data_IF_089804959263
#
_entry.id   IF_089804959263
#
_cell.length_a   1.000
_cell.length_b   1.000
_cell.length_c   1.000
_cell.angle_alpha   90.00
_cell.angle_beta   90.00
_cell.angle_gamma   90.00
#
_symmetry.space_group_name_H-M   'P 1'
#
loop_
_entity.id
_entity.type
_entity.pdbx_description
1 polymer ?
#
# COMPACT_ATOMS: atom_id res chain seq x y z
N UNK A 1 26.02 17.28 30.81
CA UNK A 1 27.25 16.98 31.06
C UNK A 1 27.74 16.42 30.24
N UNK A 2 29.06 17.02 29.72
CA UNK A 2 29.75 17.05 28.48
C UNK A 2 31.06 15.88 28.40
N UNK A 3 31.03 14.70 27.91
CA UNK A 3 31.90 14.19 27.71
C UNK A 3 32.74 14.20 26.27
N UNK A 4 33.81 14.67 26.19
CA UNK A 4 34.38 14.99 25.15
C UNK A 4 35.54 13.77 24.91
N UNK A 5 35.36 13.22 23.99
CA UNK A 5 36.70 12.23 23.65
C UNK A 5 37.33 12.53 22.77
N UNK A 6 38.77 12.95 22.98
CA UNK A 6 39.78 13.44 22.11
C UNK A 6 40.54 12.20 21.57
N UNK A 7 40.68 12.03 20.38
CA UNK A 7 41.38 10.91 19.58
C UNK A 7 42.73 11.72 19.05
N UNK A 8 43.69 10.95 19.68
CA UNK A 8 44.99 11.53 19.40
C UNK A 8 45.73 10.62 18.05
N UNK A 9 45.85 11.03 16.92
CA UNK A 9 46.71 10.21 16.19
C UNK A 9 48.21 10.45 16.33
N UNK A 10 48.57 9.41 16.34
CA UNK A 10 50.32 9.10 16.47
C UNK A 10 50.67 8.45 14.77
N UNK A 11 51.52 9.07 14.54
CA UNK A 11 52.38 8.80 13.06
C UNK A 11 52.92 7.33 13.61
N UNK A 12 52.02 5.83 12.60
CA UNK A 12 53.22 4.74 12.21
C UNK A 12 52.95 5.10 10.60
N UNK A 13 54.80 4.67 10.30
CA UNK A 13 55.50 4.68 9.54
C UNK A 13 54.84 3.11 8.85
N UNK A 14 54.78 3.64 7.23
CA UNK A 14 54.89 2.15 6.13
C UNK A 14 55.26 1.04 6.57
N UNK A 15 54.57 -0.39 6.27
CA UNK A 15 55.11 -1.65 5.92
C UNK A 15 53.72 -2.18 4.57
N UNK A 16 53.95 -2.56 4.05
CA UNK A 16 53.33 -3.03 2.94
C UNK A 16 52.41 -4.67 3.74
N UNK A 17 51.14 -4.11 2.86
CA UNK A 17 50.48 -5.31 3.51
C UNK A 17 49.56 -5.15 1.65
N UNK A 18 49.76 -6.62 1.54
CA UNK A 18 49.58 -8.06 0.75
C UNK A 18 47.99 -7.71 0.51
N UNK A 19 47.72 -8.03 -0.88
CA UNK A 19 46.05 -8.13 -1.55
C UNK A 19 45.46 -8.84 -0.68
N UNK A 20 44.29 -8.98 -0.19
CA UNK A 20 43.13 -9.48 0.46
C UNK A 20 42.03 -8.70 0.23
N UNK A 21 41.57 -9.52 -1.18
CA UNK A 21 40.20 -9.41 -1.85
C UNK A 21 39.13 -9.62 -0.16
N UNK A 22 38.21 -8.73 0.51
CA UNK A 22 36.96 -8.93 1.17
C UNK A 22 35.83 -9.11 0.02
N UNK A 23 35.26 -10.67 0.06
CA UNK A 23 34.10 -10.90 -0.47
C UNK A 23 33.30 -10.42 0.21
N UNK A 24 32.39 -9.15 -0.37
CA UNK A 24 31.03 -9.26 0.27
C UNK A 24 30.21 -10.12 -0.13
N UNK A 25 29.52 -10.74 0.44
CA UNK A 25 28.37 -11.88 0.73
C UNK A 25 26.80 -10.91 0.36
N UNK A 26 26.71 -10.17 -0.62
CA UNK A 26 25.46 -10.02 -1.05
C UNK A 26 24.10 -11.10 -0.53
N UNK A 27 23.39 -10.61 0.49
CA UNK A 27 21.82 -11.29 0.48
C UNK A 27 21.36 -11.77 -0.72
N UNK A 28 20.97 -13.13 -0.88
CA UNK A 28 19.87 -12.92 -2.10
C UNK A 28 18.94 -12.54 -1.94
N UNK A 29 18.56 -11.65 -3.18
CA UNK A 29 16.86 -11.51 -3.37
C UNK A 29 16.38 -12.72 -4.13
N UNK A 30 15.23 -13.59 -4.00
CA UNK A 30 15.12 -14.86 -5.35
C UNK A 30 14.23 -14.06 -6.05
N UNK A 31 14.21 -13.20 -7.07
CA UNK A 31 13.09 -12.74 -7.71
C UNK A 31 14.29 -12.67 -9.32
N UNK A 32 14.37 -13.43 -10.21
CA UNK A 32 14.50 -13.71 -11.74
C UNK A 32 15.31 -15.07 -11.84
N UNK A 33 14.31 -15.81 -12.89
CA UNK A 33 14.72 -17.03 -13.52
C UNK A 33 14.04 -16.82 -14.49
N UNK A 34 15.55 -17.06 -14.99
CA UNK A 34 16.12 -17.08 -16.59
C UNK A 34 17.28 -16.56 -17.00
N UNK A 35 18.42 -16.82 -17.06
CA UNK A 35 19.65 -16.46 -17.39
C UNK A 35 20.11 -17.27 -18.62
N UNK A 36 20.17 -17.27 -19.93
CA UNK A 36 20.63 -18.23 -20.77
C UNK A 36 21.65 -18.76 -20.34
N UNK A 37 22.67 -19.90 -20.45
CA UNK A 37 23.76 -20.51 -19.80
C UNK A 37 25.10 -20.19 -20.67
N UNK A 38 24.87 -19.35 -21.79
CA UNK A 38 26.45 -18.95 -22.75
C UNK A 38 26.48 -17.53 -22.53
N UNK A 39 26.85 -16.76 -21.53
CA UNK A 39 27.62 -15.39 -21.26
C UNK A 39 29.17 -16.07 -20.72
N UNK A 40 29.26 -16.85 -20.53
CA UNK A 40 30.54 -16.90 -19.88
C UNK A 40 31.84 -17.36 -21.07
N UNK A 41 31.32 -17.39 -22.74
CA UNK A 41 32.23 -17.51 -23.05
C UNK A 41 32.40 -16.48 -23.95
N UNK A 42 31.86 -15.70 -23.96
CA UNK A 42 31.55 -13.91 -24.73
C UNK A 42 32.54 -12.88 -23.38
N UNK A 43 33.30 -13.61 -22.30
CA UNK A 43 34.37 -12.31 -21.97
C UNK A 43 35.60 -12.88 -21.53
N UNK A 44 35.47 -14.15 -22.36
CA UNK A 44 37.20 -14.82 -22.07
C UNK A 44 37.80 -14.40 -23.63
N UNK A 45 37.36 -13.89 -24.39
CA UNK A 45 37.98 -13.88 -25.56
C UNK A 45 38.21 -12.45 -25.80
N UNK A 46 37.74 -11.46 -25.30
CA UNK A 46 37.93 -9.58 -25.39
C UNK A 46 39.59 -9.25 -24.47
N UNK A 47 40.08 -10.09 -23.62
CA UNK A 47 40.95 -9.67 -23.08
C UNK A 47 42.83 -10.27 -23.37
N UNK A 48 42.74 -10.93 -24.38
CA UNK A 48 43.69 -11.38 -24.68
C UNK A 48 44.97 -10.57 -26.08
N UNK A 49 43.67 -9.40 -27.06
CA UNK A 49 44.04 -9.03 -27.88
C UNK A 49 44.82 -8.03 -27.29
N UNK A 50 44.63 -7.41 -26.58
CA UNK A 50 45.25 -5.90 -26.32
C UNK A 50 46.22 -5.78 -25.49
N UNK A 51 47.45 -6.58 -25.68
CA UNK A 51 48.76 -6.36 -25.22
C UNK A 51 49.57 -7.10 -26.21
N UNK A 52 49.81 -6.14 -27.28
CA UNK A 52 51.03 -5.94 -28.43
C UNK A 52 50.53 -5.11 -29.31
N UNK A 53 51.44 -3.91 -29.21
CA UNK A 53 51.59 -3.43 -30.26
C UNK A 53 51.72 -1.71 -30.24
N UNK A 54 52.99 -1.10 -30.18
CA UNK A 54 53.04 -0.12 -30.72
C UNK A 54 52.90 1.63 -29.61
N UNK A 55 53.56 2.08 -29.09
CA UNK A 55 53.63 3.57 -29.12
C UNK A 55 53.67 4.18 -30.29
N UNK A 56 52.72 5.20 -30.63
CA UNK A 56 52.82 6.01 -31.32
C UNK A 56 51.32 6.45 -31.68
N UNK A 57 50.95 7.66 -30.81
CA UNK A 57 50.29 8.53 -31.15
C UNK A 57 48.94 8.95 -29.85
N UNK A 58 50.50 9.41 -29.06
CA UNK A 58 49.48 10.13 -27.59
C UNK A 58 48.53 11.21 -27.53
N UNK A 59 47.60 11.61 -28.51
CA UNK A 59 47.22 13.09 -28.88
C UNK A 59 45.79 13.05 -29.21
N UNK A 60 45.45 11.75 -30.06
CA UNK A 60 44.29 11.64 -30.84
C UNK A 60 43.06 10.48 -29.85
N UNK A 61 43.81 10.00 -29.49
CA UNK A 61 42.92 8.59 -28.79
C UNK A 61 42.39 9.22 -27.30
N UNK A 62 42.54 10.49 -26.65
CA UNK A 62 42.57 11.06 -25.82
C UNK A 62 41.02 11.79 -26.28
N UNK A 63 40.51 12.32 -27.50
CA UNK A 63 39.55 12.79 -27.30
C UNK A 63 37.98 12.34 -28.22
N UNK A 64 38.73 10.98 -28.67
CA UNK A 64 37.63 9.65 -28.77
C UNK A 64 36.73 9.08 -27.81
N UNK A 65 37.86 8.61 -26.93
CA UNK A 65 37.26 8.33 -25.70
C UNK A 65 36.29 9.30 -24.51
N UNK A 66 37.09 10.03 -24.38
CA UNK A 66 36.32 11.08 -23.34
C UNK A 66 34.37 11.17 -24.46
N UNK A 67 34.72 11.05 -25.96
CA UNK A 67 33.38 11.33 -26.12
C UNK A 67 32.16 9.95 -26.08
N UNK A 68 33.24 8.78 -26.29
CA UNK A 68 32.36 7.35 -25.66
C UNK A 68 32.18 7.64 -24.26
N UNK A 69 32.91 7.92 -23.71
CA UNK A 69 32.48 7.97 -21.94
C UNK A 69 31.35 8.49 -21.60
N UNK A 70 31.26 10.26 -22.44
CA UNK A 70 30.18 10.81 -22.53
C UNK A 70 28.62 10.07 -23.10
N UNK A 71 28.76 9.18 -24.44
CA UNK A 71 27.96 9.09 -24.75
C UNK A 71 27.52 7.78 -24.15
N UNK A 72 28.57 6.88 -23.72
CA UNK A 72 28.19 5.91 -22.49
C UNK A 72 27.38 6.14 -21.58
N UNK A 73 27.39 7.43 -20.63
CA UNK A 73 26.89 7.73 -19.84
C UNK A 73 25.70 8.08 -20.11
N UNK A 74 25.32 8.46 -21.18
CA UNK A 74 23.94 9.21 -21.80
C UNK A 74 23.26 8.28 -21.96
N UNK A 75 23.70 7.21 -22.46
CA UNK A 75 23.08 5.84 -22.82
C UNK A 75 22.60 5.32 -21.54
N UNK A 76 23.23 5.00 -20.74
CA UNK A 76 22.81 4.22 -19.27
C UNK A 76 22.06 5.42 -18.62
N UNK A 77 22.06 6.19 -18.72
CA UNK A 77 20.91 7.44 -17.81
C UNK A 77 19.29 7.20 -18.94
N UNK A 78 19.53 6.80 -20.21
CA UNK A 78 18.40 6.59 -20.66
C UNK A 78 18.04 5.49 -20.87
N UNK A 79 18.51 4.22 -20.56
CA UNK A 79 18.27 3.14 -20.32
C UNK A 79 17.80 2.93 -19.00
N UNK A 80 18.24 3.55 -18.16
CA UNK A 80 17.93 3.78 -17.02
C UNK A 80 16.46 4.27 -16.69
N UNK A 81 16.34 5.31 -17.35
CA UNK A 81 14.94 5.83 -17.62
C UNK A 81 13.82 5.15 -17.94
N UNK A 82 14.22 4.65 -19.58
CA UNK A 82 13.19 3.81 -20.14
C UNK A 82 12.77 2.47 -19.09
N UNK A 83 13.85 1.92 -18.28
CA UNK A 83 13.48 0.77 -17.05
C UNK A 83 12.38 1.37 -16.40
N UNK A 84 12.41 2.54 -15.57
CA UNK A 84 11.80 2.99 -14.74
C UNK A 84 10.18 3.40 -15.21
N UNK A 85 10.23 3.77 -16.37
CA UNK A 85 9.31 4.25 -17.65
C UNK A 85 8.28 2.48 -17.98
N UNK A 86 9.09 1.54 -18.46
CA UNK A 86 8.21 -0.07 -18.43
C UNK A 86 8.24 -0.57 -17.51
N UNK A 87 7.98 -0.14 -16.35
CA UNK A 87 8.03 -1.07 -14.65
C UNK A 87 5.96 -0.44 -14.33
N UNK A 88 5.65 0.65 -15.17
CA UNK A 88 4.28 0.89 -14.28
C UNK A 88 2.99 -0.06 -15.71
N UNK A 89 2.84 -1.24 -15.46
CA UNK A 89 1.32 -1.97 -15.63
C UNK A 89 0.72 -1.35 -14.99
N UNK A 90 -0.50 -0.60 -14.68
CA UNK A 90 -1.10 -0.10 -13.50
C UNK A 90 -2.40 -1.83 -13.39
N UNK A 91 -2.34 -2.66 -13.79
CA UNK A 91 -3.11 -3.68 -13.95
C UNK A 91 -2.13 -4.74 -12.81
N UNK A 92 -1.02 -4.37 -12.45
CA UNK A 92 -0.37 -5.19 -11.74
C UNK A 92 -0.85 -4.42 -9.94
N UNK A 93 -1.37 -3.16 -9.88
CA UNK A 93 -1.30 -2.28 -8.89
C UNK A 93 -2.82 -2.08 -8.82
N UNK A 94 -3.66 -3.01 -7.89
CA UNK A 94 -4.85 -3.08 -7.92
C UNK A 94 -5.23 -1.16 -6.92
N UNK A 95 -4.87 -1.37 -6.19
CA UNK A 95 -5.10 -0.09 -5.72
C UNK A 95 -4.91 1.90 -6.59
N UNK A 96 -4.34 1.30 -7.95
CA UNK A 96 -3.76 2.37 -8.67
C UNK A 96 -5.64 2.29 -10.26
N UNK A 97 -6.06 1.31 -9.78
CA UNK A 97 -6.96 1.39 -10.60
C UNK A 97 -8.55 1.13 -9.68
N UNK A 98 -8.65 2.05 -9.88
CA UNK A 98 -10.08 2.31 -8.89
C UNK A 98 -11.28 2.10 -9.60
N UNK A 99 -12.59 1.32 -9.32
CA UNK A 99 -13.65 1.04 -9.95
C UNK A 99 -14.68 1.45 -9.19
N UNK A 100 -14.63 1.73 -8.09
CA UNK A 100 -16.31 2.18 -7.06
C UNK A 100 -15.84 3.96 -7.16
N UNK A 101 -16.41 4.78 -6.69
CA UNK A 101 -16.70 6.24 -6.33
C UNK A 101 -15.47 6.69 -4.90
N UNK A 102 -15.27 5.88 -3.75
CA UNK A 102 -14.48 6.08 -2.58
C UNK A 102 -12.93 5.73 -3.02
N UNK A 103 -12.83 4.81 -3.53
CA UNK A 103 -11.32 4.44 -4.46
C UNK A 103 -10.68 5.49 -5.36
N UNK A 104 -11.72 5.82 -6.31
CA UNK A 104 -11.60 7.58 -6.99
C UNK A 104 -11.01 8.54 -6.04
N UNK A 105 -11.77 9.17 -4.78
CA UNK A 105 -11.44 9.77 -4.04
C UNK A 105 -10.00 9.61 -3.26
N UNK A 106 -9.56 8.21 -3.16
CA UNK A 106 -8.24 7.79 -2.49
C UNK A 106 -7.10 7.83 -3.43
N UNK A 107 -7.68 7.43 -4.69
CA UNK A 107 -6.69 7.50 -6.31
C UNK A 107 -6.15 9.06 -5.73
N UNK A 108 -7.16 9.99 -5.92
CA UNK A 108 -7.04 11.32 -5.93
C UNK A 108 -5.93 11.77 -5.02
N UNK A 109 -6.12 11.68 -3.72
CA UNK A 109 -5.48 11.93 -2.91
C UNK A 109 -3.69 11.29 -3.03
N UNK A 110 -3.89 10.20 -3.13
CA UNK A 110 -2.15 9.14 -3.81
C UNK A 110 -1.87 10.06 -4.68
N UNK A 111 -2.32 10.72 -5.52
CA UNK A 111 -1.71 11.22 -6.42
C UNK A 111 -1.38 12.91 -6.08
N UNK A 112 -2.39 13.70 -5.31
CA UNK A 112 -1.86 14.93 -4.50
C UNK A 112 -0.58 14.69 -3.61
N UNK A 113 -0.65 13.71 -2.96
CA UNK A 113 0.11 13.53 -1.90
C UNK A 113 1.43 13.57 -2.61
N UNK A 114 1.60 12.59 -3.60
CA UNK A 114 2.61 12.21 -4.41
C UNK A 114 3.30 13.40 -4.96
N UNK A 115 2.70 14.18 -5.97
CA UNK A 115 3.18 15.45 -6.22
C UNK A 115 3.70 16.33 -5.36
N UNK A 116 3.12 16.45 -4.12
CA UNK A 116 3.76 17.51 -3.11
C UNK A 116 4.92 16.74 -2.65
N UNK A 117 5.03 15.51 -2.39
CA UNK A 117 6.22 14.82 -1.85
C UNK A 117 7.38 15.43 -3.14
N UNK A 118 7.00 14.96 -4.53
CA UNK A 118 7.62 15.61 -5.75
C UNK A 118 8.05 16.85 -5.24
N UNK A 119 7.25 17.43 -5.28
CA UNK A 119 8.01 19.24 -5.32
C UNK A 119 9.24 19.29 -4.07
N UNK A 120 9.35 18.60 -3.00
CA UNK A 120 10.24 18.56 -2.03
C UNK A 120 11.55 17.78 -2.44
N UNK A 121 11.39 16.31 -2.64
CA UNK A 121 12.53 15.85 -3.03
C UNK A 121 13.31 15.99 -4.10
N UNK A 122 12.60 16.56 -5.32
CA UNK A 122 13.16 16.82 -6.51
C UNK A 122 13.94 17.83 -6.41
N UNK A 123 13.92 19.12 -6.09
CA UNK A 123 15.16 20.04 -5.73
C UNK A 123 15.91 19.46 -4.28
N UNK A 124 15.82 19.10 -3.48
CA UNK A 124 16.77 18.50 -2.46
C UNK A 124 17.76 17.73 -3.49
N UNK A 125 17.22 16.70 -3.77
CA UNK A 125 18.08 15.90 -4.90
C UNK A 125 18.98 16.80 -5.90
N UNK A 126 18.41 17.68 -6.14
CA UNK A 126 19.43 18.62 -7.38
C UNK A 126 20.29 19.34 -6.76
N UNK A 127 19.75 19.29 -5.27
CA UNK A 127 20.62 20.86 -4.99
C UNK A 127 21.89 19.90 -4.57
N UNK A 128 21.43 18.50 -3.92
CA UNK A 128 22.33 17.96 -3.33
C UNK A 128 23.37 17.28 -4.51
N UNK A 129 22.97 16.90 -5.72
CA UNK A 129 23.87 16.79 -6.88
C UNK A 129 24.71 18.06 -6.92
N UNK A 130 23.65 19.09 -6.72
CA UNK A 130 24.95 20.11 -7.64
C UNK A 130 25.86 20.73 -6.73
N UNK A 131 25.55 20.51 -5.33
CA UNK A 131 27.35 20.86 -4.50
C UNK A 131 27.87 19.75 -4.33
N UNK A 132 27.78 18.45 -4.47
CA UNK A 132 28.68 17.36 -4.38
C UNK A 132 29.07 17.78 -6.00
N UNK A 133 28.82 17.50 -6.92
CA UNK A 133 29.58 18.01 -8.28
C UNK A 133 30.37 19.51 -7.64
N UNK A 134 30.16 20.42 -7.66
CA UNK A 134 30.26 21.77 -7.39
C UNK A 134 31.72 22.04 -6.48
N UNK A 135 30.77 21.48 -5.34
CA UNK A 135 32.61 21.41 -4.34
C UNK A 135 33.42 20.37 -3.99
N UNK A 136 33.18 19.25 -5.07
CA UNK A 136 34.17 18.52 -5.02
C UNK A 136 35.39 18.61 -5.58
N UNK A 137 36.57 17.99 -4.67
CA UNK A 137 38.05 18.20 -4.45
C UNK A 137 38.37 17.58 -5.81
N UNK A 138 38.81 18.64 -6.31
CA UNK A 138 39.38 18.34 -7.64
C UNK A 138 40.58 19.77 -7.83
N UNK A 139 41.63 19.32 -8.97
CA UNK A 139 42.85 20.24 -8.69
C UNK A 139 41.91 20.98 -9.97
N UNK A 140 42.42 22.47 -9.86
CA UNK A 140 41.50 23.41 -10.34
C UNK A 140 40.46 23.49 -9.95
N UNK A 141 39.46 23.31 -8.90
CA UNK A 141 38.40 24.37 -8.35
C UNK A 141 38.24 25.31 -7.95
N UNK A 142 37.77 26.05 -8.36
CA UNK A 142 37.45 27.50 -8.07
C UNK A 142 36.05 27.53 -7.18
N UNK A 143 35.37 26.69 -7.03
CA UNK A 143 34.08 26.97 -5.91
C UNK A 143 34.66 27.79 -4.77
N UNK A 144 33.63 28.82 -4.63
CA UNK A 144 34.15 29.98 -3.39
C UNK A 144 33.84 28.85 -1.89
N UNK A 145 35.01 28.90 -1.35
CA UNK A 145 34.93 28.51 0.43
C UNK A 145 34.94 29.31 1.22
N UNK A 146 33.78 29.15 2.09
CA UNK A 146 33.34 30.23 3.02
C UNK A 146 32.97 29.18 4.47
N UNK A 147 34.45 29.21 4.74
CA UNK A 147 34.07 27.85 6.01
C UNK A 147 33.07 28.46 7.21
N UNK A 148 33.05 30.09 7.48
CA UNK A 148 32.31 30.79 8.48
C UNK A 148 30.73 30.92 8.15
N UNK A 149 29.93 30.59 7.06
CA UNK A 149 28.92 30.73 6.22
C UNK A 149 28.15 29.48 7.32
N UNK A 150 27.57 29.79 8.51
CA UNK A 150 26.73 29.14 9.20
C UNK A 150 25.51 29.33 9.18
N UNK A 151 24.72 30.66 8.76
CA UNK A 151 23.53 30.91 8.78
C UNK A 151 22.66 31.45 7.81
N UNK A 152 21.67 31.08 7.01
CA UNK A 152 20.89 32.06 6.98
C UNK A 152 19.11 32.21 6.57
N UNK A 153 18.92 33.44 7.28
CA UNK A 153 17.43 33.35 7.68
C UNK A 153 16.51 33.50 6.85
N UNK A 154 16.78 34.08 5.32
CA UNK A 154 16.43 33.81 3.85
C UNK A 154 16.27 32.17 3.60
N UNK A 155 17.15 31.33 3.74
CA UNK A 155 16.97 29.58 3.67
C UNK A 155 16.43 29.23 4.98
N UNK A 156 16.40 29.61 5.88
CA UNK A 156 15.71 29.31 7.10
C UNK A 156 13.95 29.31 7.03
N UNK A 157 13.34 30.49 5.97
CA UNK A 157 12.24 31.26 5.93
C UNK A 157 11.48 29.88 4.96
N UNK A 158 12.50 29.82 3.78
CA UNK A 158 12.25 28.64 2.77
C UNK A 158 11.69 27.92 3.31
N UNK A 159 13.08 27.15 4.09
CA UNK A 159 12.88 26.03 4.76
C UNK A 159 11.54 24.96 5.35
N UNK A 160 11.07 26.24 6.07
CA UNK A 160 10.14 25.88 6.89
C UNK A 160 8.69 26.12 6.65
N UNK A 161 8.75 27.85 5.91
CA UNK A 161 7.75 27.97 4.90
C UNK A 161 6.92 27.24 3.66
N UNK A 162 7.92 26.47 3.10
CA UNK A 162 7.39 25.41 2.37
C UNK A 162 6.75 24.11 2.96
N UNK A 163 7.24 23.48 3.55
CA UNK A 163 6.48 22.14 4.33
C UNK A 163 5.15 22.85 5.03
N UNK A 164 4.99 24.15 6.10
CA UNK A 164 4.13 24.56 6.74
C UNK A 164 3.30 24.23 5.67
N UNK A 165 3.12 25.55 4.00
CA UNK A 165 2.01 25.04 3.05
C UNK A 165 1.77 23.67 2.69
N UNK A 166 2.92 23.12 2.03
CA UNK A 166 2.53 21.83 1.96
C UNK A 166 1.68 20.82 2.96
N UNK A 167 1.71 20.85 4.21
CA UNK A 167 1.13 20.15 5.10
C UNK A 167 -0.52 21.33 5.27
N UNK A 168 -0.01 22.01 5.66
CA UNK A 168 -1.74 22.94 5.15
C UNK A 168 -2.68 22.31 4.14
N UNK A 169 -1.54 22.59 2.94
CA UNK A 169 -2.50 21.82 1.79
C UNK A 169 -3.36 20.06 1.76
N UNK A 170 -2.12 19.42 2.02
CA UNK A 170 -2.66 18.08 2.63
C UNK A 170 -3.71 17.33 3.72
N UNK A 171 -3.46 18.38 4.35
CA UNK A 171 -4.46 18.42 5.66
C UNK A 171 -5.98 18.45 5.43
N UNK A 172 -6.23 20.02 4.71
CA UNK A 172 -7.23 20.24 3.49
C UNK A 172 -8.28 19.37 3.41
N UNK A 173 -7.36 18.91 2.21
CA UNK A 173 -7.80 17.96 1.36
C UNK A 173 -7.94 16.34 2.21
N UNK A 174 -7.08 16.04 2.87
CA UNK A 174 -7.41 14.89 3.76
C UNK A 174 -8.77 14.76 4.18
N UNK A 175 -8.85 15.78 5.18
CA UNK A 175 -9.96 16.32 6.18
C UNK A 175 -11.42 16.16 5.44
N UNK A 176 -11.44 16.77 4.32
CA UNK A 176 -12.29 16.96 3.71
C UNK A 176 -12.76 15.66 2.64
N UNK A 177 -11.83 15.02 1.89
CA UNK A 177 -12.11 13.63 1.64
C UNK A 177 -12.53 12.43 2.34
N UNK A 178 -12.09 12.27 3.84
CA UNK A 178 -12.51 11.75 5.29
C UNK A 178 -13.50 12.20 5.59
N UNK A 179 -14.32 13.08 5.29
CA UNK A 179 -15.82 13.39 5.61
C UNK A 179 -16.48 13.01 4.77
N UNK A 180 -16.11 13.00 3.07
CA UNK A 180 -16.63 12.62 1.76
C UNK A 180 -17.32 11.18 1.68
N UNK A 181 -15.90 10.34 2.04
CA UNK A 181 -15.88 8.95 2.21
C UNK A 181 -16.87 8.36 3.25
N UNK A 182 -16.67 9.32 4.17
CA UNK A 182 -17.87 8.63 5.59
C UNK A 182 -19.21 8.82 4.86
N UNK A 183 -19.42 9.04 4.10
CA UNK A 183 -21.18 9.41 3.55
C UNK A 183 -21.47 8.20 2.52
N UNK A 184 -22.55 7.66 2.18
CA UNK A 184 -23.07 7.26 0.93
C UNK A 184 -22.72 8.07 -0.03
N UNK A 185 -22.32 7.41 -0.99
CA UNK A 185 -21.82 7.79 -2.01
C UNK A 185 -22.86 8.42 -3.24
N UNK A 186 -24.33 8.22 -2.56
CA UNK A 186 -25.74 8.60 -3.79
C UNK A 186 -26.15 8.81 -2.55
N UNK A 187 -27.36 9.90 -2.39
CA UNK A 187 -27.89 9.75 -1.95
C UNK A 187 -29.42 9.86 -1.63
N UNK A 188 -29.80 9.38 -3.01
CA UNK A 188 -31.23 8.55 -3.48
C UNK A 188 -31.18 7.75 -3.66
N UNK A 189 -30.42 6.75 -3.33
CA UNK A 189 -31.00 5.32 -3.59
C UNK A 189 -30.84 4.23 -1.81
N UNK A 190 -31.90 3.59 -1.97
CA UNK A 190 -31.74 2.48 -1.02
C UNK A 190 -30.38 1.99 -0.91
N UNK A 191 -29.56 2.46 0.06
CA UNK A 191 -28.54 0.74 0.06
C UNK A 191 -28.77 -0.66 0.29
N UNK A 192 -27.71 -1.47 -0.12
CA UNK A 192 -28.10 -2.93 0.47
C UNK A 192 -26.98 -2.96 1.51
N UNK A 193 -27.73 -3.30 2.95
CA UNK A 193 -26.54 -3.77 4.27
C UNK A 193 -26.01 -4.78 3.77
N UNK A 194 -24.90 -5.07 4.22
CA UNK A 194 -24.29 -6.38 4.56
C UNK A 194 -23.43 -6.27 5.61
N UNK A 195 -23.80 -7.41 6.21
CA UNK A 195 -23.14 -7.10 7.70
C UNK A 195 -22.00 -7.98 7.61
N UNK A 196 -20.93 -8.03 7.94
CA UNK A 196 -19.29 -8.92 7.62
C UNK A 196 -18.89 -9.40 8.89
N UNK A 197 -18.56 -10.45 9.60
CA UNK A 197 -17.79 -10.87 11.09
C UNK A 197 -16.81 -11.52 10.31
N UNK A 198 -15.75 -10.42 10.92
CA UNK A 198 -14.13 -11.18 10.73
C UNK A 198 -14.08 -12.50 11.51
N UNK A 199 -13.69 -13.64 11.35
CA UNK A 199 -13.31 -14.94 12.14
C UNK A 199 -11.87 -15.13 11.75
N UNK A 200 -11.71 -16.60 12.54
CA UNK A 200 -10.54 -16.84 12.49
C UNK A 200 -9.80 -17.89 10.76
N UNK A 201 -9.35 -16.39 10.19
CA UNK A 201 -8.81 -16.36 8.93
C UNK A 201 -10.18 -16.86 7.82
N UNK A 202 -11.24 -16.58 8.16
CA UNK A 202 -12.43 -16.31 7.07
C UNK A 202 -13.02 -15.05 7.14
N UNK A 203 -13.69 -14.56 6.21
CA UNK A 203 -14.88 -13.75 6.02
C UNK A 203 -16.23 -14.30 6.00
N UNK A 204 -17.29 -13.69 7.27
CA UNK A 204 -18.64 -13.95 6.78
C UNK A 204 -19.27 -12.79 6.57
N UNK A 205 -20.48 -12.83 5.23
CA UNK A 205 -20.99 -11.60 5.12
C UNK A 205 -22.34 -12.45 5.26
N UNK A 206 -23.30 -11.52 6.06
CA UNK A 206 -24.66 -11.77 6.15
C UNK A 206 -25.00 -10.64 5.52
N UNK A 207 -26.88 -10.83 4.66
CA UNK A 207 -27.77 -9.87 4.14
C UNK A 207 -28.66 -9.85 4.95
N UNK A 208 -29.35 -9.13 6.12
CA UNK A 208 -30.54 -8.84 6.21
C UNK A 208 -31.78 -8.81 5.75
N UNK A 209 -31.49 -8.16 4.75
CA UNK A 209 -33.04 -8.08 3.68
C UNK A 209 -33.00 -9.07 2.82
N UNK A 210 -31.73 -9.86 2.26
CA UNK A 210 -31.85 -11.58 2.06
C UNK A 210 -32.06 -12.82 2.89
N UNK A 211 -31.83 -12.43 4.02
CA UNK A 211 -32.09 -13.79 5.31
C UNK A 211 -30.90 -14.75 4.70
N UNK A 212 -29.51 -14.47 3.72
CA UNK A 212 -29.11 -15.71 3.46
C UNK A 212 -27.17 -15.07 4.19
N UNK A 213 -26.38 -15.96 3.75
CA UNK A 213 -25.36 -15.55 4.62
C UNK A 213 -24.20 -16.34 3.37
N UNK A 214 -22.74 -15.93 3.04
CA UNK A 214 -22.40 -16.22 2.91
C UNK A 214 -20.12 -16.07 2.93
N UNK A 215 -19.64 -17.20 2.73
CA UNK A 215 -18.19 -17.22 3.69
C UNK A 215 -17.28 -16.88 2.38
N UNK A 216 -16.42 -16.18 2.42
CA UNK A 216 -14.84 -15.78 1.70
C UNK A 216 -15.30 -15.31 0.44
N UNK A 217 -16.63 -14.88 -0.26
CA UNK A 217 -17.27 -14.20 -1.10
C UNK A 217 -18.45 -13.23 -0.90
N UNK A 218 -18.76 -12.35 -1.60
CA UNK A 218 -19.67 -11.51 -1.21
C UNK A 218 -20.21 -11.27 -2.46
N UNK A 219 -21.63 -10.88 -2.98
CA UNK A 219 -22.28 -10.84 -4.35
C UNK A 219 -22.80 -9.71 -3.67
N UNK A 220 -22.63 -8.16 -5.00
CA UNK A 220 -23.17 -7.09 -4.73
C UNK A 220 -24.20 -6.62 -5.78
N UNK A 221 -24.88 -5.69 -6.32
CA UNK A 221 -25.67 -4.81 -7.20
C UNK A 221 -24.33 -3.80 -7.90
N UNK A 222 -24.80 -4.02 -8.77
CA UNK A 222 -23.22 -2.66 -9.13
C UNK A 222 -24.33 -1.13 -9.63
N UNK A 223 -23.45 -0.56 -9.62
CA UNK A 223 -24.08 0.79 -9.40
C UNK A 223 -24.86 1.13 -8.02
N UNK A 224 -24.86 0.45 -7.53
CA UNK A 224 -25.60 0.94 -6.11
C UNK A 224 -24.77 1.25 -4.85
N UNK A 225 -25.05 1.81 -3.78
CA UNK A 225 -24.16 1.95 -2.73
C UNK A 225 -24.40 0.65 -1.84
N UNK A 226 -23.41 0.26 -1.20
CA UNK A 226 -23.30 -0.89 -0.75
C UNK A 226 -22.79 -0.21 0.95
N UNK A 227 -23.63 -1.02 1.93
CA UNK A 227 -23.24 -0.57 3.70
C UNK A 227 -22.74 -1.86 3.86
N UNK A 228 -21.47 -2.12 3.90
CA UNK A 228 -20.43 -2.96 5.29
C UNK A 228 -20.31 -2.35 6.28
N UNK A 229 -20.99 -3.39 7.19
CA UNK A 229 -21.36 -2.79 8.84
C UNK A 229 -20.33 -4.44 9.37
N UNK A 230 -19.07 -3.73 9.56
CA UNK A 230 -18.31 -4.91 10.20
C UNK A 230 -17.80 -4.98 11.64
N UNK A 231 -17.56 -5.87 12.19
CA UNK A 231 -17.31 -6.60 13.60
C UNK A 231 -16.11 -7.66 13.32
N UNK A 232 -15.88 -8.37 14.38
CA UNK A 232 -15.08 -9.69 14.34
C UNK A 232 -15.41 -10.56 16.02
N UNK A 233 -15.20 -11.80 15.47
CA UNK A 233 -15.28 -12.90 16.29
C UNK A 233 -14.17 -13.58 16.55
N UNK A 234 -13.34 -12.77 16.32
CA UNK A 234 -11.76 -13.37 16.41
C UNK A 234 -10.69 -12.05 16.43
N UNK A 235 -9.70 -12.33 16.85
CA UNK A 235 -8.45 -11.21 16.66
C UNK A 235 -8.75 -9.81 15.63
N UNK A 236 -8.64 -8.81 15.85
CA UNK A 236 -8.79 -7.11 15.03
C UNK A 236 -8.37 -7.48 13.80
N UNK A 237 -8.90 -7.54 12.96
CA UNK A 237 -8.64 -7.46 11.61
C UNK A 237 -8.85 -5.96 11.12
N UNK A 238 -8.37 -6.13 9.43
CA UNK A 238 -8.76 -5.07 8.23
C UNK A 238 -9.40 -5.31 7.53
N UNK A 239 -10.77 -4.80 7.14
CA UNK A 239 -11.48 -5.66 5.48
C UNK A 239 -11.29 -4.46 4.71
N UNK A 240 -10.71 -5.20 3.42
CA UNK A 240 -10.14 -4.29 2.17
C UNK A 240 -10.48 -4.89 0.94
N UNK A 241 -10.97 -3.92 0.11
CA UNK A 241 -11.00 -4.59 -1.35
C UNK A 241 -10.97 -3.60 -1.73
N UNK A 242 -9.09 -2.94 -2.22
CA UNK A 242 -8.62 -1.93 -2.68
C UNK A 242 -8.95 -0.77 -4.38
N UNK A 243 -9.94 -1.87 -5.04
CA UNK A 243 -10.61 -1.47 -6.10
C UNK A 243 -12.03 -0.33 -6.11
N UNK A 244 -12.73 -0.65 -4.69
CA UNK A 244 -13.87 -0.04 -4.29
C UNK A 244 -13.63 1.08 -3.29
N UNK A 245 -12.93 0.65 -2.16
CA UNK A 245 -12.92 1.47 -0.86
C UNK A 245 -11.48 1.07 -0.60
N UNK A 246 -11.16 1.85 0.58
CA UNK A 246 -9.92 1.48 1.56
C UNK A 246 -9.96 0.59 2.34
N UNK A 247 -9.66 0.38 3.17
CA UNK A 247 -9.86 -0.74 4.67
C UNK A 247 -10.25 -0.08 5.65
N UNK A 248 -11.04 -0.61 6.50
CA UNK A 248 -12.10 -0.80 7.66
C UNK A 248 -11.69 -1.34 9.14
N UNK A 249 -11.33 -0.92 9.48
CA UNK A 249 -11.00 -2.33 11.06
C UNK A 249 -12.70 -2.90 11.26
N UNK A 250 -12.39 -4.23 11.88
CA UNK A 250 -13.27 -5.24 12.14
C UNK A 250 -12.80 -5.43 13.75
N UNK A 251 -13.02 -5.05 14.65
CA UNK A 251 -13.19 -5.25 15.99
C UNK A 251 -13.96 -5.82 16.98
N UNK A 252 -13.63 -6.68 17.39
CA UNK A 252 -14.68 -7.33 18.92
C UNK A 252 -15.41 -6.33 19.26
N UNK A 253 -16.66 -6.74 19.78
CA UNK A 253 -17.39 -5.67 20.54
C UNK A 253 -18.14 -4.52 19.83
N UNK A 254 -17.59 -4.26 18.75
CA UNK A 254 -17.92 -2.81 18.02
C UNK A 254 -18.64 -3.23 16.42
N UNK A 255 -19.59 -2.74 15.91
CA UNK A 255 -20.01 -2.54 14.66
C UNK A 255 -20.00 -0.93 14.01
N UNK A 256 -18.68 -1.36 13.03
CA UNK A 256 -17.89 -0.34 12.15
C UNK A 256 -18.14 0.24 10.50
N UNK A 257 -19.24 1.35 10.26
CA UNK A 257 -19.38 0.98 9.42
C UNK A 257 -18.60 1.39 7.84
N UNK A 258 -18.45 1.13 6.67
CA UNK A 258 -17.86 1.26 5.58
C UNK A 258 -18.63 1.52 4.60
N UNK A 259 -18.38 2.87 3.59
CA UNK A 259 -19.25 3.00 2.22
C UNK A 259 -18.59 1.94 1.38
N UNK A 260 -19.23 1.46 0.40
CA UNK A 260 -18.07 1.05 -1.25
C UNK A 260 -19.74 1.12 -2.44
N UNK A 261 -19.21 1.48 -3.57
CA UNK A 261 -19.79 1.04 -4.67
C UNK A 261 -19.45 0.52 -5.58
N UNK A 262 -19.52 -0.47 -6.43
CA UNK A 262 -18.61 -1.13 -7.62
C UNK A 262 -19.66 0.05 -8.84
N UNK A 263 -19.08 0.80 -9.61
CA UNK A 263 -19.49 1.69 -10.68
C UNK A 263 -19.78 0.19 -12.06
N UNK A 264 -18.80 -1.03 -12.08
CA UNK A 264 -19.33 -1.55 -13.59
C UNK A 264 -19.33 -3.44 -12.53
N UNK A 265 -19.70 -3.94 -13.35
CA UNK A 265 -19.82 -5.46 -12.85
C UNK A 265 -18.62 -5.91 -13.59
N UNK A 266 -18.08 -6.96 -12.07
CA UNK A 266 -16.72 -7.62 -12.10
C UNK A 266 -16.61 -8.63 -10.79
N UNK A 267 -15.27 -8.79 -10.51
CA UNK A 267 -14.89 -9.63 -9.66
C UNK A 267 -13.47 -9.02 -9.05
N UNK A 268 -14.00 -8.56 -7.76
CA UNK A 268 -12.98 -7.66 -6.80
C UNK A 268 -12.31 -8.19 -6.24
N UNK A 269 -10.96 -8.27 -5.50
CA UNK A 269 -10.43 -8.55 -4.74
C UNK A 269 -10.80 -8.01 -3.41
N UNK A 270 -10.85 -8.90 -2.55
CA UNK A 270 -10.50 -8.56 -1.09
C UNK A 270 -9.47 -9.20 0.29
N UNK A 271 -9.21 -8.84 1.05
CA UNK A 271 -8.39 -9.28 1.75
C UNK A 271 -8.15 -8.94 3.28
N UNK A 272 -7.56 -9.54 4.16
CA UNK A 272 -7.50 -8.91 5.89
C UNK A 272 -6.36 -7.77 5.55
N UNK A 273 -5.97 -7.04 6.00
CA UNK A 273 -4.83 -6.33 5.97
C UNK A 273 -4.66 -5.94 7.20
N UNK A 274 -4.52 -6.64 8.62
CA UNK A 274 -4.00 -6.80 9.89
C UNK A 274 -3.72 -8.11 9.63
N UNK A 275 -2.63 -8.65 9.93
CA UNK A 275 -1.98 -10.14 10.13
C UNK A 275 -2.05 -10.22 11.84
N UNK A 276 -3.28 -11.37 11.78
CA UNK A 276 -4.01 -12.87 12.68
C UNK A 276 -3.47 -13.63 12.73
N UNK A 277 -2.02 -14.06 12.39
CA UNK A 277 -1.78 -15.97 13.13
C UNK A 277 -1.60 -16.31 11.73
N UNK A 278 -1.00 -17.52 11.83
CA UNK A 278 -0.78 -18.43 10.59
C UNK A 278 -1.67 -18.71 9.34
N UNK A 279 -2.61 -18.35 9.40
CA UNK A 279 -3.69 -18.65 8.50
C UNK A 279 -4.13 -17.13 8.10
N UNK A 280 -3.48 -16.11 7.90
CA UNK A 280 -4.14 -14.49 7.33
C UNK A 280 -3.85 -14.50 5.89
N UNK A 281 -2.94 -15.22 5.57
CA UNK A 281 -2.31 -15.22 4.18
C UNK A 281 -3.65 -16.14 2.97
N UNK A 282 -4.27 -17.03 3.82
CA UNK A 282 -5.57 -17.13 3.30
C UNK A 282 -6.63 -16.81 3.18
N UNK A 283 -6.54 -15.41 4.37
CA UNK A 283 -8.20 -14.64 4.59
C UNK A 283 -7.85 -13.98 3.38
N UNK A 284 -8.44 -14.12 2.06
CA UNK A 284 -8.87 -13.76 0.77
C UNK A 284 -10.47 -14.01 0.16
N UNK A 285 -10.97 -12.96 0.15
CA UNK A 285 -12.49 -13.32 -0.67
C UNK A 285 -12.47 -12.56 -1.85
N UNK A 286 -14.12 -12.42 -2.16
CA UNK A 286 -14.29 -11.67 -3.51
C UNK A 286 -15.42 -11.14 -3.44
N UNK A 287 -15.21 -9.63 -3.95
CA UNK A 287 -16.59 -9.01 -4.27
C UNK A 287 -17.41 -9.19 -5.48
N UNK A 288 -18.15 -9.91 -5.72
CA UNK A 288 -18.80 -10.17 -7.30
C UNK A 288 -20.01 -8.97 -7.48
N UNK A 289 -19.34 -8.06 -8.10
CA UNK A 289 -20.56 -7.03 -8.39
C UNK A 289 -21.60 -7.80 -9.74
N UNK A 290 -22.32 -7.64 -10.10
CA UNK A 290 -23.39 -7.82 -10.86
C UNK A 290 -24.83 -6.98 -11.23
N UNK A 291 -25.15 -7.40 -12.10
CA UNK A 291 -26.69 -6.67 -12.34
C UNK A 291 -27.58 -7.08 -10.94
N UNK A 292 -28.40 -5.92 -10.91
CA UNK A 292 -29.56 -6.03 -10.21
C UNK A 292 -30.61 -7.38 -10.35
N UNK A 293 -30.73 -7.73 -11.46
CA UNK A 293 -31.14 -8.41 -11.78
C UNK A 293 -30.52 -9.70 -11.38
N UNK A 294 -29.23 -10.07 -11.64
CA UNK A 294 -28.65 -11.14 -11.00
C UNK A 294 -28.39 -11.94 -9.81
N UNK A 295 -28.00 -10.43 -9.07
CA UNK A 295 -28.32 -10.25 -7.63
C UNK A 295 -29.36 -11.06 -7.05
N UNK A 296 -30.63 -10.65 -7.34
CA UNK A 296 -31.79 -10.81 -7.16
C UNK A 296 -31.98 -12.78 -7.26
N UNK A 297 -31.27 -12.97 -8.53
CA UNK A 297 -31.59 -14.22 -9.08
C UNK A 297 -30.49 -15.19 -8.71
N UNK A 298 -29.60 -14.73 -7.87
CA UNK A 298 -28.45 -15.54 -7.10
C UNK A 298 -29.00 -15.49 -5.61
N UNK A 299 -29.72 -14.51 -4.92
CA UNK A 299 -30.20 -14.55 -3.34
C UNK A 299 -31.34 -15.58 -3.49
N UNK A 300 -32.17 -15.55 -4.56
CA UNK A 300 -33.24 -16.59 -4.93
C UNK A 300 -32.65 -18.23 -4.74
N UNK A 301 -31.49 -17.84 -5.73
CA UNK A 301 -31.03 -19.65 -5.49
C UNK A 301 -30.29 -19.87 -4.46
N UNK A 302 -29.64 -19.27 -3.97
CA UNK A 302 -29.36 -19.78 -2.46
C UNK A 302 -29.97 -20.37 -1.46
N UNK A 303 -30.94 -19.24 -1.28
CA UNK A 303 -32.15 -19.82 -0.04
C UNK A 303 -33.06 -20.88 -0.61
N UNK A 304 -32.83 -20.87 -1.73
CA UNK A 304 -33.36 -22.50 -2.71
C UNK A 304 -32.54 -23.79 -1.87
N UNK A 305 -31.67 -23.27 -2.15
CA UNK A 305 -30.55 -24.18 -2.70
C UNK A 305 -29.28 -24.92 -1.55
N UNK A 306 -28.97 -23.76 -0.68
CA UNK A 306 -27.65 -23.80 0.39
C UNK A 306 -28.89 -24.44 1.41
N UNK A 307 -27.90 -24.67 2.43
CA UNK A 307 -28.06 -25.68 3.67
C UNK A 307 -28.71 -24.47 4.44
N UNK A 308 -28.93 -24.56 5.44
CA UNK A 308 -29.19 -23.23 6.61
C UNK A 308 -27.55 -23.45 7.98
N UNK A 309 -27.44 -22.11 7.72
CA UNK A 309 -26.16 -21.83 9.02
C UNK A 309 -26.64 -21.95 10.32
N UNK A 310 -26.95 -22.92 10.85
CA UNK A 310 -27.43 -23.06 12.23
C UNK A 310 -26.59 -22.34 13.28
N UNK A 311 -26.57 -22.61 14.48
CA UNK A 311 -26.01 -21.69 15.69
C UNK A 311 -25.00 -22.86 15.90
N UNK A 312 -24.55 -24.24 16.04
CA UNK A 312 -23.31 -24.93 15.76
C UNK A 312 -23.06 -24.84 15.01
N UNK A 313 -23.30 -25.11 13.24
CA UNK A 313 -22.49 -24.71 12.55
C UNK A 313 -21.82 -23.39 12.32
N UNK A 314 -22.33 -22.35 13.18
CA UNK A 314 -21.93 -20.83 12.99
C UNK A 314 -20.10 -21.38 14.10
N UNK A 315 -20.42 -21.61 15.34
CA UNK A 315 -19.55 -22.01 16.07
C UNK A 315 -18.51 -22.97 15.30
N UNK A 316 -18.81 -23.99 14.83
CA UNK A 316 -17.68 -24.80 14.16
C UNK A 316 -16.91 -24.24 12.95
N UNK A 317 -17.48 -22.91 12.13
CA UNK A 317 -17.42 -21.98 11.44
C UNK A 317 -16.17 -21.29 11.95
N UNK A 318 -16.64 -20.86 13.10
CA UNK A 318 -15.92 -19.60 13.99
C UNK A 318 -14.52 -20.16 14.45
N UNK A 319 -14.37 -21.68 14.24
CA UNK A 319 -13.41 -22.11 15.17
C UNK A 319 -12.27 -22.14 14.33
N UNK A 320 -10.28 -21.93 14.76
CA UNK A 320 -9.69 -21.39 14.13
C UNK A 320 -9.31 -22.09 12.74
N UNK A 321 -9.40 -22.14 11.39
CA UNK A 321 -9.33 -22.87 10.39
C UNK A 321 -9.63 -22.16 8.76
N UNK A 322 -9.26 -22.66 7.79
CA UNK A 322 -9.42 -21.81 6.33
C UNK A 322 -10.37 -22.97 5.81
N UNK A 323 -11.24 -21.84 4.94
CA UNK A 323 -12.45 -22.95 4.13
C UNK A 323 -12.57 -22.08 3.23
N UNK A 324 -12.94 -22.90 1.69
CA UNK A 324 -13.43 -22.61 0.82
C UNK A 324 -14.49 -21.60 0.89
N UNK A 325 -15.02 -21.28 -0.19
CA UNK A 325 -16.40 -20.21 0.02
C UNK A 325 -17.80 -21.16 0.11
N UNK A 326 -18.82 -20.99 0.82
CA UNK A 326 -19.83 -21.49 1.46
C UNK A 326 -20.62 -20.48 0.69
N UNK A 327 -21.99 -21.14 1.29
CA UNK A 327 -23.59 -20.53 0.94
C UNK A 327 -24.26 -21.13 2.17
N UNK A 328 -24.87 -19.76 2.49
CA UNK A 328 -26.27 -20.31 3.30
C UNK A 328 -27.83 -19.58 3.02
N UNK A 329 -28.74 -20.70 2.95
CA UNK A 329 -30.01 -20.11 3.14
C UNK A 329 -30.45 -19.31 4.00
N UNK A 330 -30.11 -19.53 5.27
CA UNK A 330 -30.30 -18.68 6.01
C UNK A 330 -29.43 -18.40 7.33
N UNK A 331 -29.57 -18.01 8.49
CA UNK A 331 -28.54 -17.66 9.75
C UNK A 331 -28.68 -17.37 10.61
N UNK A 332 -28.79 -17.93 11.89
CA UNK A 332 -29.12 -17.58 12.88
C UNK A 332 -29.96 -15.62 13.14
N UNK A 333 -30.98 -15.81 13.89
CA UNK A 333 -31.83 -14.46 13.77
C UNK A 333 -30.88 -13.50 14.69
N UNK A 334 -30.49 -12.61 14.77
CA UNK A 334 -29.27 -11.05 15.50
C UNK A 334 -28.09 -11.82 15.71
N UNK A 335 -27.43 -13.02 15.07
CA UNK A 335 -26.64 -13.20 14.76
C UNK A 335 -25.31 -12.16 15.21
N UNK A 336 -25.42 -11.45 13.98
CA UNK A 336 -24.61 -10.08 14.23
C UNK A 336 -24.89 -9.07 15.28
N UNK A 337 -25.75 -9.14 16.43
CA UNK A 337 -26.06 -8.55 17.28
C UNK A 337 -25.51 -9.02 18.67
N UNK A 338 -25.61 -10.27 18.23
CA UNK A 338 -25.10 -11.31 19.66
C UNK A 338 -23.24 -11.73 19.15
N UNK A 339 -22.79 -11.36 18.30
CA UNK A 339 -21.65 -11.10 18.11
C UNK A 339 -21.05 -10.28 18.62
N UNK A 340 -21.45 -8.86 18.34
CA UNK A 340 -20.92 -7.81 19.05
C UNK A 340 -21.16 -7.83 20.46
N UNK A 341 -22.73 -8.50 21.06
CA UNK A 341 -22.38 -7.96 22.44
C UNK A 341 -21.84 -9.22 23.28
N UNK A 342 -21.40 -10.45 22.94
CA UNK A 342 -20.79 -11.66 22.96
C UNK A 342 -19.13 -10.75 23.40
N UNK A 343 -19.15 -10.19 22.46
CA UNK A 343 -17.54 -9.28 23.12
C UNK A 343 -17.41 -8.11 23.54
N UNK A 344 -18.19 -7.62 24.29
CA UNK A 344 -18.66 -6.83 25.49
C UNK A 344 -19.12 -5.65 24.72
N UNK A 345 -19.50 -5.77 23.74
CA UNK A 345 -20.22 -4.13 22.99
C UNK A 345 -21.79 -3.74 23.25
N UNK A 346 -22.41 -3.09 22.76
CA UNK A 346 -23.60 -3.24 22.31
C UNK A 346 -24.20 -2.58 20.78
N UNK A 347 -24.69 -3.24 19.82
CA UNK A 347 -25.18 -2.91 19.24
C UNK A 347 -26.38 -2.30 19.00
N UNK A 348 -26.38 -1.04 18.18
CA UNK A 348 -27.65 -0.01 17.98
C UNK A 348 -27.94 -0.17 16.34
N UNK A 349 -29.30 -1.02 15.69
CA UNK A 349 -29.21 -1.38 14.49
C UNK A 349 -30.40 0.33 14.15
N UNK A 350 -29.37 1.21 13.65
CA UNK A 350 -29.61 2.69 13.47
C UNK A 350 -29.68 2.31 11.61
N UNK A 351 -30.96 1.99 10.93
CA UNK A 351 -31.22 2.15 9.65
C UNK A 351 -30.79 3.46 8.77
N UNK A 352 -30.44 4.54 9.24
CA UNK A 352 -30.48 5.41 9.14
C UNK A 352 -29.02 6.52 8.99
N UNK A 353 -28.68 6.85 10.14
CA UNK A 353 -27.72 7.63 10.74
C UNK A 353 -26.12 7.15 11.20
N UNK A 354 -25.55 6.92 10.26
CA UNK A 354 -24.20 6.97 10.88
C UNK A 354 -23.39 7.95 10.20
N UNK A 355 -23.63 9.29 10.43
CA UNK A 355 -23.63 10.68 10.10
C UNK A 355 -23.41 11.82 11.55
N UNK A 356 -24.86 11.46 12.19
CA UNK A 356 -24.88 12.42 12.86
C UNK A 356 -25.24 12.45 14.50
N UNK A 357 -25.33 11.36 15.23
CA UNK A 357 -25.78 10.98 16.46
C UNK A 357 -25.30 9.40 16.86
N UNK A 358 -23.50 9.58 17.31
CA UNK A 358 -23.29 8.40 18.69
C UNK A 358 -23.19 9.31 20.31
N UNK A 359 -24.50 8.78 20.58
CA UNK A 359 -24.84 9.23 21.84
C UNK A 359 -23.87 8.78 22.93
N UNK A 360 -23.17 9.59 22.97
CA UNK A 360 -22.02 9.54 24.32
C UNK A 360 -22.85 8.46 25.43
N UNK A 361 -21.61 7.52 25.70
CA UNK A 361 -21.82 6.40 26.62
C UNK A 361 -22.73 6.96 27.73
N UNK A 362 -23.12 6.93 28.13
CA UNK A 362 -23.87 6.99 29.61
C UNK A 362 -23.38 6.20 30.43
N UNK A 363 -21.75 6.33 31.17
CA UNK A 363 -21.01 5.56 31.72
C UNK A 363 -22.23 5.27 32.89
N UNK A 364 -22.69 3.60 32.96
CA UNK A 364 -23.65 2.58 33.95
C UNK A 364 -22.46 3.25 35.22
N UNK A 365 -23.14 3.97 36.58
CA UNK A 365 -22.41 3.89 37.87
C UNK A 365 -23.12 2.94 38.21
N UNK A 366 -22.40 1.72 38.40
CA UNK A 366 -22.26 0.72 39.51
C UNK A 366 -22.65 1.24 40.94
N UNK A 367 -23.73 1.36 41.28
CA UNK A 367 -23.92 1.29 42.96
C UNK A 367 -23.70 -0.25 43.57
#
# INVERSE_FOLDING_TARGET
MYLAVRYRISRLRERKISERFYYINFVHIPCFGIIPKNLDNLLTVHHKSLFSGNLINKTKGNFEVRKWIRYSKTSIFGLLGIMLLSSCDRSKYIVLDPKGPVAHEEMRLIIISTILCAVVIIPVFAIFVYIVVRYRNRPGNNAPYEPEWDDSKVLEVIWWGIPIVIVAILGFYTARTAIDVSKPPVKDVTPVVVQVTSLDWKWLFTYPGQSIATVNYAEIPAGVPIQFVLTSDAPMNSFWVPQLAGQEYTMPGMAMGMWLQANKTGNYYGSGANFTGTGFAHMKFRVRAVSQADFNKWAARLKKNSPALTKNGYEDLASPNTVKELSFSSYPKNLFEDIVNKNGGTYYNHPHHMGDDMPMQKTATHH
#
